data_IF_268843414737
#
_entry.id   IF_268843414737
#
_cell.length_a   1.000
_cell.length_b   1.000
_cell.length_c   1.000
_cell.angle_alpha   90.00
_cell.angle_beta   90.00
_cell.angle_gamma   90.00
#
_symmetry.space_group_name_H-M   'P 1'
#
loop_
_entity.id
_entity.type
_entity.pdbx_description
1 polymer ?
#
# COMPACT_ATOMS: atom_id res chain seq x y z
N UNK A 1 -36.43 16.59 -3.48
CA UNK A 1 -34.99 16.26 -2.87
C UNK A 1 -34.60 16.51 -3.80
N UNK A 2 -33.51 17.45 -3.35
CA UNK A 2 -32.39 18.72 -3.69
C UNK A 2 -31.28 17.56 -3.97
N UNK A 3 -30.74 17.82 -5.34
CA UNK A 3 -30.31 17.10 -6.19
C UNK A 3 -28.53 17.72 -5.37
N UNK A 4 -27.66 16.75 -4.49
CA UNK A 4 -26.47 17.24 -3.43
C UNK A 4 -25.75 17.45 -5.08
N UNK A 5 -25.53 18.57 -5.44
CA UNK A 5 -24.31 19.03 -6.20
C UNK A 5 -22.81 18.64 -5.44
N UNK A 6 -22.31 16.97 -5.75
CA UNK A 6 -21.14 16.83 -5.61
C UNK A 6 -19.93 17.77 -5.92
N UNK A 7 -19.39 18.71 -5.32
CA UNK A 7 -18.61 19.70 -6.23
C UNK A 7 -17.69 18.62 -7.00
N UNK A 8 -16.70 18.96 -7.78
CA UNK A 8 -15.99 18.13 -9.12
C UNK A 8 -15.05 18.38 -8.78
N UNK A 9 -14.51 17.44 -7.88
CA UNK A 9 -13.01 17.52 -6.76
C UNK A 9 -12.38 17.07 -8.49
N UNK A 10 -11.45 18.15 -8.46
CA UNK A 10 -10.07 18.23 -9.61
C UNK A 10 -9.06 17.69 -8.93
N UNK A 11 -8.57 16.41 -9.64
CA UNK A 11 -7.26 15.79 -9.24
C UNK A 11 -6.59 16.38 -9.37
N UNK A 12 -5.35 17.28 -8.59
CA UNK A 12 -3.69 17.29 -9.26
C UNK A 12 -3.53 16.20 -9.30
N UNK A 13 -2.79 15.59 -9.91
CA UNK A 13 -1.85 14.60 -10.39
C UNK A 13 -0.59 15.02 -9.96
N UNK A 14 -0.04 15.05 -8.94
CA UNK A 14 1.54 15.44 -8.44
C UNK A 14 2.19 14.55 -8.40
N UNK A 15 2.47 13.52 -9.33
CA UNK A 15 2.99 12.10 -9.48
C UNK A 15 4.64 11.81 -9.46
N UNK A 16 5.31 13.05 -9.12
CA UNK A 16 6.65 13.30 -9.41
C UNK A 16 7.64 13.80 -8.24
N UNK A 17 6.74 14.12 -6.82
CA UNK A 17 7.28 14.49 -5.17
C UNK A 17 7.10 13.57 -4.59
N UNK A 18 7.62 13.79 -3.95
CA UNK A 18 7.15 13.43 -2.07
C UNK A 18 5.82 13.97 -1.87
N UNK A 19 5.04 13.76 -0.88
CA UNK A 19 3.79 14.47 -0.68
C UNK A 19 4.75 15.56 0.56
N UNK A 20 4.30 17.06 0.65
CA UNK A 20 4.72 18.01 1.77
C UNK A 20 4.04 17.15 2.93
N UNK A 21 4.80 16.96 3.86
CA UNK A 21 4.47 16.61 5.16
C UNK A 21 4.83 18.08 5.86
N UNK A 22 3.93 18.36 6.61
CA UNK A 22 4.07 19.72 7.93
C UNK A 22 3.72 19.13 8.73
N UNK A 23 4.78 19.86 10.18
CA UNK A 23 4.40 19.66 11.68
C UNK A 23 2.85 19.29 11.79
N UNK A 24 1.72 19.93 10.81
CA UNK A 24 0.27 20.03 11.57
C UNK A 24 -0.26 18.39 10.20
N UNK A 25 0.94 17.84 9.17
CA UNK A 25 0.17 16.81 8.35
C UNK A 25 0.25 15.39 9.32
N UNK A 26 -1.13 14.27 9.29
CA UNK A 26 -1.32 13.58 9.99
C UNK A 26 -1.09 12.60 8.92
N UNK A 27 -0.89 11.73 8.53
CA UNK A 27 -0.38 9.88 7.92
C UNK A 27 -1.39 9.03 8.40
N UNK A 28 -2.14 8.43 7.65
CA UNK A 28 -3.05 7.14 8.25
C UNK A 28 -2.15 6.10 6.36
N UNK A 29 -1.48 5.10 6.95
CA UNK A 29 -1.09 4.50 5.22
C UNK A 29 -2.41 2.58 5.92
N UNK A 30 -1.80 1.84 4.63
CA UNK A 30 -2.61 0.58 4.95
C UNK A 30 -1.45 -0.01 3.60
N UNK A 31 -1.14 -1.63 4.10
CA UNK A 31 -0.46 -2.24 3.01
C UNK A 31 -1.79 -3.21 3.21
N UNK A 32 -2.35 -3.00 1.93
CA UNK A 32 -3.74 -3.83 1.62
C UNK A 32 -3.07 -5.59 0.81
N UNK A 33 -1.66 -5.42 1.20
CA UNK A 33 -1.19 -7.35 0.58
C UNK A 33 -1.88 -8.13 1.62
N UNK A 34 -2.52 -9.14 0.92
CA UNK A 34 -3.17 -10.33 2.39
C UNK A 34 -2.68 -11.45 1.62
N UNK A 35 -2.57 -12.44 2.25
CA UNK A 35 -2.10 -13.90 1.51
C UNK A 35 -3.21 -14.54 1.64
N UNK A 36 -4.03 -15.27 0.69
CA UNK A 36 -5.45 -16.03 0.47
C UNK A 36 -4.83 -17.54 0.04
N UNK A 37 -6.20 -18.18 0.12
CA UNK A 37 -5.93 -19.46 -0.51
C UNK A 37 -5.73 -19.37 -2.19
N UNK A 38 -6.53 -18.21 -2.59
CA UNK A 38 -6.00 -18.02 -4.32
C UNK A 38 -4.84 -17.21 -4.50
N UNK A 39 -4.13 -16.84 -3.65
CA UNK A 39 -2.67 -15.59 -3.51
C UNK A 39 -1.65 -16.21 -2.43
N UNK A 40 -1.34 -16.99 -2.40
CA UNK A 40 -0.29 -17.56 -0.94
C UNK A 40 0.70 -16.74 -1.14
N UNK A 41 1.27 -16.35 -2.62
CA UNK A 41 2.33 -15.63 -2.53
C UNK A 41 2.64 -14.18 -2.75
N UNK A 42 1.16 -13.41 -1.90
CA UNK A 42 1.02 -12.04 -2.21
C UNK A 42 1.83 -11.31 -2.01
N UNK A 43 2.47 -11.54 -1.00
CA UNK A 43 4.02 -10.86 -0.68
C UNK A 43 5.08 -10.97 -1.20
N UNK A 44 5.15 -11.74 -1.90
CA UNK A 44 6.44 -12.26 -2.96
C UNK A 44 7.15 -10.77 -3.44
N UNK A 45 8.72 -10.75 -3.13
CA UNK A 45 9.06 -9.49 -3.34
C UNK A 45 9.37 -9.64 -5.14
N UNK A 46 8.88 -10.38 -5.67
CA UNK A 46 9.39 -10.54 -7.46
C UNK A 46 8.20 -11.34 -8.35
N UNK A 47 6.81 -11.85 -7.45
CA UNK A 47 5.67 -12.57 -7.97
C UNK A 47 4.51 -12.32 -7.41
N UNK A 48 4.11 -11.34 -6.58
CA UNK A 48 3.13 -10.55 -5.84
C UNK A 48 3.69 -9.40 -5.66
N UNK A 49 3.12 -8.75 -4.82
CA UNK A 49 2.82 -7.44 -3.81
C UNK A 49 4.07 -7.08 -3.33
N UNK A 50 5.24 -7.92 -3.49
CA UNK A 50 6.34 -7.80 -2.44
C UNK A 50 6.80 -5.93 -3.07
N UNK A 51 6.83 -5.54 -4.29
CA UNK A 51 7.00 -4.42 -4.16
C UNK A 51 6.38 -2.98 -3.93
N UNK A 52 4.75 -3.72 -3.11
CA UNK A 52 3.99 -2.63 -2.39
C UNK A 52 4.49 -2.48 -0.92
N UNK A 53 4.83 -4.14 -0.68
CA UNK A 53 5.57 -4.21 0.94
C UNK A 53 6.60 -3.39 0.98
N UNK A 54 7.60 -3.45 0.05
CA UNK A 54 8.77 -2.67 -0.01
C UNK A 54 8.75 -1.44 -0.06
N UNK A 55 7.45 -0.83 -0.66
CA UNK A 55 7.10 0.45 -0.63
C UNK A 55 6.61 0.93 0.88
N UNK A 56 5.61 0.17 1.32
CA UNK A 56 4.75 0.25 2.69
C UNK A 56 6.26 0.74 3.22
N UNK A 57 7.50 -0.07 3.68
CA UNK A 57 8.75 0.52 4.62
C UNK A 57 9.59 1.23 4.04
N UNK A 58 9.52 1.44 3.18
CA UNK A 58 9.81 2.73 2.44
C UNK A 58 10.08 4.31 3.37
N UNK A 59 8.14 4.31 2.47
CA UNK A 59 7.61 5.18 3.25
C UNK A 59 7.63 5.47 4.79
N UNK A 60 7.19 4.43 5.50
CA UNK A 60 7.27 4.00 6.84
C UNK A 60 8.62 4.67 7.54
N UNK A 61 9.86 4.44 6.90
CA UNK A 61 11.20 4.98 7.29
C UNK A 61 11.60 6.40 7.01
N UNK A 62 10.78 6.53 5.69
CA UNK A 62 11.35 7.83 4.88
C UNK A 62 10.89 9.15 5.99
N UNK A 63 9.78 8.60 6.28
CA UNK A 63 8.40 10.09 6.52
C UNK A 63 8.98 9.69 9.02
N UNK A 64 9.63 8.73 9.05
CA UNK A 64 9.96 8.73 10.33
C UNK A 64 10.58 9.86 10.83
N UNK A 65 9.52 10.32 12.48
CA UNK A 65 9.59 11.45 12.95
C UNK A 65 9.03 12.98 12.15
N UNK A 66 8.57 12.89 11.08
CA UNK A 66 8.04 13.63 10.59
C UNK A 66 6.41 13.94 10.33
N UNK A 67 5.60 14.93 10.39
CA UNK A 67 3.88 15.02 10.84
C UNK A 67 3.58 15.43 12.20
N UNK A 68 2.49 15.29 12.40
CA UNK A 68 2.03 15.04 13.72
C UNK A 68 1.64 14.31 14.80
N UNK A 69 0.74 12.86 13.66
CA UNK A 69 1.08 11.78 13.74
C UNK A 69 0.74 10.68 12.29
N UNK A 70 1.19 9.58 12.51
CA UNK A 70 0.99 8.62 11.97
C UNK A 70 0.68 7.08 12.60
N UNK A 71 0.08 6.53 11.28
CA UNK A 71 -0.35 5.40 11.70
C UNK A 71 -0.25 4.14 10.77
N UNK A 72 0.58 2.99 10.54
CA UNK A 72 0.78 2.50 9.68
C UNK A 72 0.19 1.06 9.92
N UNK A 73 -0.74 0.85 9.15
CA UNK A 73 -1.72 -0.12 9.22
C UNK A 73 -0.98 -1.80 8.55
N UNK A 74 -1.22 -3.21 8.72
CA UNK A 74 -0.79 -4.38 7.85
C UNK A 74 -1.52 -5.05 8.30
N UNK A 75 -1.86 -6.10 7.79
CA UNK A 75 -2.79 -7.41 7.03
C UNK A 75 -1.73 -8.64 7.60
N UNK A 76 -0.26 -8.34 7.38
CA UNK A 76 0.69 -8.93 7.76
C UNK A 76 1.66 -9.07 9.08
N UNK A 77 2.02 -10.11 9.93
CA UNK A 77 3.13 -9.50 10.61
C UNK A 77 4.52 -9.43 9.95
N UNK A 78 5.15 -8.78 10.07
CA UNK A 78 6.27 -8.21 9.62
C UNK A 78 7.24 -9.46 9.67
N UNK A 79 7.54 -10.09 11.29
CA UNK A 79 8.30 -11.19 11.42
C UNK A 79 7.78 -12.38 11.02
N UNK A 80 6.23 -12.32 10.25
CA UNK A 80 6.12 -13.73 9.34
C UNK A 80 6.73 -13.08 7.96
N UNK A 81 6.72 -11.85 7.49
CA UNK A 81 7.12 -11.73 6.00
C UNK A 81 8.58 -12.07 6.20
N UNK A 82 9.29 -11.58 7.04
CA UNK A 82 10.92 -12.13 6.86
C UNK A 82 11.28 -13.59 7.24
N UNK A 83 9.88 -14.08 7.48
CA UNK A 83 10.42 -15.90 7.80
C UNK A 83 10.40 -16.37 6.47
N UNK A 84 9.57 -15.93 5.98
CA UNK A 84 8.93 -16.42 4.37
C UNK A 84 9.50 -16.36 3.21
N UNK A 85 9.80 -14.98 3.17
CA UNK A 85 10.39 -13.98 2.22
C UNK A 85 11.89 -13.82 2.43
N UNK A 86 12.37 -13.77 3.64
CA UNK A 86 13.89 -13.89 3.85
C UNK A 86 14.65 -14.58 4.20
N UNK A 87 15.67 -14.36 4.80
CA UNK A 87 17.01 -14.88 5.73
C UNK A 87 17.76 -16.07 4.23
N UNK A 88 16.93 -16.17 3.03
CA UNK A 88 17.85 -17.13 2.46
C UNK A 88 17.60 -16.47 0.51
N UNK A 89 18.41 -16.08 -0.05
CA UNK A 89 18.12 -16.16 -1.32
C UNK A 89 17.73 -17.56 -2.16
N UNK A 90 16.49 -17.27 -2.53
CA UNK A 90 15.49 -17.97 -3.31
C UNK A 90 15.59 -17.73 -4.85
N UNK A 91 15.49 -18.25 -5.88
CA UNK A 91 15.45 -18.55 -7.34
C UNK A 91 14.64 -19.52 -7.33
N UNK A 92 13.46 -19.28 -8.10
CA UNK A 92 12.70 -20.05 -8.64
C UNK A 92 12.39 -20.05 -10.42
N UNK A 93 12.02 -20.71 -11.03
CA UNK A 93 11.89 -20.74 -12.61
C UNK A 93 10.43 -20.42 -12.50
N UNK A 94 9.47 -19.41 -13.41
CA UNK A 94 8.56 -18.98 -12.90
C UNK A 94 8.19 -18.55 -14.45
N UNK A 95 6.79 -18.85 -14.78
CA UNK A 95 6.05 -18.35 -16.14
C UNK A 95 5.56 -17.09 -15.93
N UNK A 96 6.10 -16.34 -16.17
CA UNK A 96 5.62 -14.95 -15.99
C UNK A 96 5.29 -14.66 -17.46
N UNK A 97 4.99 -14.99 -17.96
CA UNK A 97 4.27 -14.78 -19.65
C UNK A 97 2.86 -15.14 -19.36
N UNK A 98 2.57 -16.54 -18.32
CA UNK A 98 1.03 -17.55 -18.37
C UNK A 98 1.02 -17.76 -19.65
N UNK A 99 1.77 -18.44 -20.23
CA UNK A 99 1.77 -19.13 -21.70
C UNK A 99 2.37 -20.78 -21.76
N UNK A 100 3.24 -20.42 -20.59
CA UNK A 100 3.47 -22.11 -20.54
C UNK A 100 4.75 -22.52 -21.22
N UNK A 101 5.82 -21.76 -21.78
CA UNK A 101 6.25 -22.34 -22.57
C UNK A 101 7.91 -21.26 -22.59
N UNK A 102 7.90 -20.01 -21.55
CA UNK A 102 8.73 -19.38 -21.24
C UNK A 102 9.25 -19.46 -19.56
N UNK A 103 9.98 -20.15 -19.18
CA UNK A 103 10.34 -20.46 -17.51
C UNK A 103 11.71 -18.88 -17.83
N UNK A 104 11.52 -17.98 -16.54
CA UNK A 104 12.86 -17.35 -16.21
C UNK A 104 12.77 -17.77 -14.84
N UNK A 105 14.00 -17.27 -14.85
CA UNK A 105 14.61 -17.52 -12.89
C UNK A 105 14.04 -16.03 -12.49
N UNK A 106 13.50 -16.32 -11.07
CA UNK A 106 12.65 -15.35 -10.21
C UNK A 106 13.57 -15.15 -9.12
N UNK A 107 14.14 -14.16 -8.40
CA UNK A 107 14.50 -13.97 -7.26
C UNK A 107 13.18 -14.17 -6.19
N UNK A 108 12.41 -15.09 -5.41
CA UNK A 108 11.31 -14.85 -4.77
C UNK A 108 11.60 -15.06 -3.63
N UNK A 109 13.24 -15.04 -2.59
CA UNK A 109 13.32 -14.52 -1.42
C UNK A 109 14.93 -14.01 -1.42
N UNK A 110 14.60 -13.33 -0.84
CA UNK A 110 16.21 -12.58 -0.73
C UNK A 110 16.60 -12.32 0.87
N UNK A 111 17.85 -12.92 1.14
CA UNK A 111 18.23 -12.54 2.36
C UNK A 111 18.80 -11.74 2.85
N UNK A 112 18.44 -10.46 2.81
CA UNK A 112 18.43 -8.76 3.63
C UNK A 112 16.69 -8.85 3.67
N UNK A 113 15.66 -9.97 3.26
CA UNK A 113 14.40 -9.30 3.67
C UNK A 113 13.84 -8.60 2.78
N UNK A 114 12.96 -7.75 3.02
CA UNK A 114 12.72 -6.99 1.38
C UNK A 114 13.36 -5.50 1.44
N UNK A 115 14.08 -5.50 0.17
CA UNK A 115 14.65 -4.53 -0.48
C UNK A 115 13.77 -3.67 -1.39
N UNK A 116 13.97 -2.05 -1.80
CA UNK A 116 13.26 -1.04 -2.80
C UNK A 116 14.70 -0.53 -3.60
N UNK A 117 14.48 -0.25 -4.13
CA UNK A 117 14.89 0.19 -5.45
C UNK A 117 15.15 -0.39 -6.90
N UNK A 118 15.19 -0.06 -8.13
CA UNK A 118 16.06 -0.09 -9.55
C UNK A 118 16.47 -1.59 -8.63
N UNK A 119 16.15 -2.76 -9.51
CA UNK A 119 17.24 -3.79 -9.46
C UNK A 119 18.98 -3.79 -10.14
N UNK A 120 18.60 -3.26 -10.72
CA UNK A 120 20.52 -2.43 -11.76
C UNK A 120 21.00 -1.67 -10.96
N UNK A 121 20.51 -1.01 -10.11
CA UNK A 121 21.45 0.01 -9.02
C UNK A 121 21.63 -0.86 -7.71
N UNK A 122 22.06 0.33 -7.00
CA UNK A 122 22.24 -0.08 -5.38
C UNK A 122 20.67 0.11 -4.74
N UNK A 123 20.39 -0.88 -4.13
CA UNK A 123 19.21 -1.02 -3.21
C UNK A 123 18.98 -0.72 -2.21
N UNK A 124 17.92 -0.26 -1.44
CA UNK A 124 18.42 -0.36 -0.07
C UNK A 124 17.01 -1.34 0.67
N UNK A 125 17.74 -1.63 1.80
CA UNK A 125 16.84 -2.56 2.85
C UNK A 125 15.53 -2.09 3.35
N UNK A 126 14.32 -2.04 3.57
CA UNK A 126 13.49 -1.45 4.13
C UNK A 126 12.83 -2.11 5.09
N UNK A 127 12.97 -3.80 5.36
CA UNK A 127 12.67 -4.68 6.34
C UNK A 127 13.57 -5.73 6.15
N UNK A 128 14.23 -5.96 7.39
CA UNK A 128 15.22 -7.55 7.94
C UNK A 128 15.18 -7.55 9.14
N UNK A 129 15.72 -8.13 10.11
CA UNK A 129 15.67 -8.83 11.14
C UNK A 129 16.55 -7.68 11.98
N UNK A 130 17.13 -6.83 11.35
CA UNK A 130 17.57 -5.42 12.33
C UNK A 130 17.01 -4.45 12.41
N UNK A 131 16.00 -4.02 11.55
CA UNK A 131 14.70 -3.05 11.55
C UNK A 131 13.64 -3.73 12.15
N UNK A 132 13.72 -4.87 12.30
CA UNK A 132 12.17 -5.45 12.95
C UNK A 132 11.80 -5.09 14.26
N UNK A 133 12.54 -4.64 15.35
CA UNK A 133 12.03 -4.38 16.26
C UNK A 133 11.80 -3.54 16.25
N UNK A 134 12.05 -1.89 15.71
CA UNK A 134 11.97 -1.10 15.31
C UNK A 134 10.98 -0.69 14.85
N UNK A 135 10.67 -1.74 12.88
CA UNK A 135 9.44 -1.52 12.84
C UNK A 135 8.25 -1.88 13.30
N UNK A 136 8.01 -3.22 14.65
CA UNK A 136 7.25 -4.13 15.06
C UNK A 136 6.28 -2.80 15.74
N UNK A 137 7.31 -1.88 16.52
CA UNK A 137 6.67 -1.09 17.32
C UNK A 137 5.78 0.52 16.98
N UNK A 138 6.02 0.67 15.17
CA UNK A 138 5.40 1.84 14.71
C UNK A 138 4.34 1.55 13.76
N UNK A 139 3.98 0.15 13.52
CA UNK A 139 2.90 -0.42 12.84
C UNK A 139 1.63 -1.10 13.61
N UNK A 140 0.69 -0.84 13.29
CA UNK A 140 -1.00 -1.34 13.96
C UNK A 140 -1.35 -2.71 13.01
N UNK A 141 -1.01 -3.87 13.60
CA UNK A 141 -1.12 -5.14 12.64
C UNK A 141 -3.18 -5.25 12.61
N UNK A 142 -3.40 -4.68 11.63
CA UNK A 142 -5.34 -4.98 12.13
C UNK A 142 -5.77 -6.30 11.20
N UNK A 143 -6.89 -6.32 11.49
CA UNK A 143 -7.88 -8.06 11.15
C UNK A 143 -7.29 -8.11 9.73
N UNK A 144 -7.46 -9.84 9.68
CA UNK A 144 -7.36 -10.06 8.25
C UNK A 144 -8.43 -10.36 6.85
N UNK A 145 -8.43 -10.23 6.01
CA UNK A 145 -9.27 -10.37 4.94
C UNK A 145 -9.94 -8.98 4.70
N UNK A 146 -11.04 -8.97 3.84
CA UNK A 146 -11.92 -8.05 3.63
C UNK A 146 -12.21 -6.90 5.18
N UNK A 147 -12.28 -7.24 6.39
CA UNK A 147 -12.07 -6.18 7.44
C UNK A 147 -11.41 -5.48 7.86
N UNK A 148 -9.75 -5.86 7.39
CA UNK A 148 -9.11 -5.05 6.54
C UNK A 148 -9.80 -3.05 6.21
N UNK A 149 -10.44 -3.37 5.55
CA UNK A 149 -10.36 -2.36 4.56
C UNK A 149 -11.51 -1.24 5.52
N UNK A 150 -12.67 -2.51 6.50
CA UNK A 150 -12.99 -1.29 7.20
C UNK A 150 -12.35 -1.07 8.79
N UNK A 151 -11.31 -1.72 9.28
CA UNK A 151 -10.69 -0.86 10.15
C UNK A 151 -9.70 0.16 9.41
N UNK A 152 -9.51 -0.07 8.03
CA UNK A 152 -8.73 1.45 7.26
C UNK A 152 -9.38 2.11 7.49
N UNK A 153 -10.64 2.68 6.96
CA UNK A 153 -11.67 3.55 6.63
C UNK A 153 -11.88 3.98 8.00
N UNK A 154 -12.27 3.22 9.22
CA UNK A 154 -12.46 3.62 10.57
C UNK A 154 -11.42 4.70 11.45
N UNK A 155 -10.30 4.44 10.55
CA UNK A 155 -9.01 5.13 11.08
C UNK A 155 -8.52 6.35 10.74
N UNK A 156 -9.12 6.42 8.97
CA UNK A 156 -9.08 7.51 8.24
C UNK A 156 -10.28 8.62 8.81
N UNK A 157 -11.28 7.75 8.96
CA UNK A 157 -12.58 8.62 9.67
C UNK A 157 -12.60 9.16 10.78
N UNK A 158 -11.67 8.61 11.42
CA UNK A 158 -11.32 9.20 12.91
C UNK A 158 -10.19 10.14 13.00
N UNK A 159 -9.12 9.87 12.04
CA UNK A 159 -7.64 11.01 11.43
C UNK A 159 -8.68 12.10 10.90
N UNK A 160 -9.30 12.14 10.11
CA UNK A 160 -9.87 12.95 9.12
C UNK A 160 -10.97 14.31 10.10
N UNK A 161 -11.70 13.41 11.22
CA UNK A 161 -12.44 13.75 12.44
C UNK A 161 -11.25 15.18 13.60
N UNK A 162 -10.56 14.38 13.87
CA UNK A 162 -9.43 14.90 14.62
C UNK A 162 -8.65 15.90 13.24
N UNK A 163 -8.13 16.05 12.67
CA UNK A 163 -7.87 17.24 11.88
C UNK A 163 -8.51 18.15 11.55
N UNK A 164 -9.72 17.87 11.42
CA UNK A 164 -10.64 18.99 11.36
C UNK A 164 -10.85 20.18 12.57
N UNK A 165 -10.94 18.99 13.66
CA UNK A 165 -10.89 19.86 15.00
C UNK A 165 -9.69 20.64 15.23
N UNK A 166 -8.86 20.46 14.77
CA UNK A 166 -7.33 20.88 14.62
C UNK A 166 -7.16 22.36 14.10
N UNK A 167 -8.19 22.16 12.66
CA UNK A 167 -7.87 23.25 11.75
C UNK A 167 -6.72 22.52 10.75
N UNK A 168 -6.27 21.50 11.13
CA UNK A 168 -4.80 21.26 9.96
C UNK A 168 -5.40 20.66 8.82
N UNK A 169 -4.38 20.12 8.13
CA UNK A 169 -4.50 19.50 6.85
C UNK A 169 -4.29 17.59 6.91
N UNK A 170 -4.60 17.09 6.03
CA UNK A 170 -4.51 15.72 6.84
C UNK A 170 -4.09 14.40 5.11
N UNK A 171 -2.96 14.70 5.68
CA UNK A 171 -2.56 13.80 4.35
C UNK A 171 -2.38 12.12 4.75
N UNK A 172 -3.03 11.13 3.79
CA UNK A 172 -3.37 9.69 3.72
C UNK A 172 -2.28 9.21 2.70
N UNK A 173 -1.55 7.88 2.77
CA UNK A 173 -0.78 7.76 1.69
C UNK A 173 -1.20 5.95 1.50
N UNK A 174 -2.13 6.04 0.82
CA UNK A 174 -2.62 4.54 0.82
C UNK A 174 -1.66 3.55 -0.55
N UNK A 175 -1.50 2.47 0.05
CA UNK A 175 -0.70 1.57 -0.25
C UNK A 175 -1.54 0.38 -0.75
N UNK A 176 -2.27 0.18 -1.46
CA UNK A 176 -3.24 -0.58 -2.08
C UNK A 176 -2.92 -0.83 -3.73
N UNK A 177 -3.52 -1.83 -4.60
CA UNK A 177 -3.75 -2.08 -5.54
C UNK A 177 -5.05 -1.36 -6.15
N UNK A 178 -4.95 -0.03 -6.88
CA UNK A 178 -6.12 0.26 -7.50
C UNK A 178 -6.09 -0.39 -8.53
N UNK A 179 -7.00 -1.18 -9.00
CA UNK A 179 -7.33 -1.92 -10.24
C UNK A 179 -8.32 -1.42 -11.14
N UNK A 180 -7.65 -1.32 -12.28
CA UNK A 180 -8.41 -0.91 -13.69
C UNK A 180 -9.63 -1.64 -14.04
N UNK A 181 -10.12 -3.04 -13.58
CA UNK A 181 -11.09 -3.66 -13.70
C UNK A 181 -11.92 -4.10 -12.80
N UNK A 182 -11.98 -2.82 -11.44
CA UNK A 182 -12.82 -2.88 -10.31
C UNK A 182 -13.78 -1.90 -10.14
N UNK A 183 -13.56 -1.15 -11.31
CA UNK A 183 -14.40 -0.02 -11.49
C UNK A 183 -13.37 1.33 -10.49
N UNK A 184 -12.24 1.34 -10.58
CA UNK A 184 -11.47 2.18 -9.99
C UNK A 184 -11.50 2.32 -8.29
N UNK A 185 -11.43 0.90 -7.48
CA UNK A 185 -11.11 0.88 -6.45
C UNK A 185 -10.01 0.28 -5.65
N UNK A 186 -9.87 0.58 -4.65
CA UNK A 186 -8.51 -0.32 -4.46
C UNK A 186 -8.42 -1.30 -3.02
N UNK A 187 -7.68 -2.78 -3.49
CA UNK A 187 -7.86 -3.84 -2.56
C UNK A 187 -7.33 -3.52 -1.73
N UNK A 188 -7.99 -3.93 -0.28
CA UNK A 188 -7.47 -3.69 1.29
C UNK A 188 -7.53 -5.00 1.39
N UNK A 189 -7.08 -6.05 1.98
CA UNK A 189 -7.01 -7.13 2.82
C UNK A 189 -7.83 -8.62 1.91
N UNK A 190 -7.40 -8.52 0.32
CA UNK A 190 -7.93 -9.29 -0.61
C UNK A 190 -6.80 -9.50 -1.81
N UNK A 191 -6.83 -10.25 -2.48
CA UNK A 191 -5.99 -10.47 -3.88
C UNK A 191 -7.17 -10.67 -5.02
N UNK A 192 -6.43 -10.13 -6.19
CA UNK A 192 -7.48 -9.86 -7.53
C UNK A 192 -7.66 -11.05 -7.99
N UNK A 193 -7.07 -12.07 -7.26
CA UNK A 193 -7.24 -14.14 -7.37
C UNK A 193 -8.42 -14.27 -6.48
N UNK A 194 -8.71 -13.71 -5.71
CA UNK A 194 -10.03 -13.97 -4.93
C UNK A 194 -11.23 -13.98 -5.70
N UNK A 195 -12.32 -14.55 -5.06
CA UNK A 195 -13.64 -14.23 -5.72
C UNK A 195 -14.47 -13.07 -6.02
N UNK A 196 -15.07 -12.96 -6.74
CA UNK A 196 -15.52 -11.60 -7.07
C UNK A 196 -16.47 -11.00 -6.13
N UNK A 197 -17.11 -11.68 -5.10
CA UNK A 197 -17.94 -11.21 -4.20
C UNK A 197 -17.16 -10.59 -3.15
N UNK A 198 -15.82 -11.55 -2.85
CA UNK A 198 -15.23 -11.26 -1.54
C UNK A 198 -14.26 -9.90 -2.18
N UNK A 199 -14.18 -9.74 -3.41
CA UNK A 199 -13.75 -8.84 -3.93
C UNK A 199 -14.38 -7.94 -3.99
N UNK A 200 -15.79 -7.93 -4.26
CA UNK A 200 -16.62 -6.35 -4.55
C UNK A 200 -16.61 -5.51 -2.72
N UNK A 201 -16.71 -6.63 -1.98
CA UNK A 201 -16.79 -6.15 -0.57
C UNK A 201 -15.49 -5.63 0.20
N UNK A 202 -14.73 -5.90 -0.57
CA UNK A 202 -13.11 -5.21 -0.16
C UNK A 202 -12.31 -4.27 -0.68
N UNK A 203 -13.30 -4.03 -2.05
CA UNK A 203 -12.81 -2.69 -2.43
C UNK A 203 -13.02 -1.33 -2.11
N UNK A 204 -12.44 -0.85 -1.45
CA UNK A 204 -12.58 0.84 -1.08
C UNK A 204 -12.73 1.57 -2.68
N UNK A 205 -13.68 2.34 -2.91
CA UNK A 205 -14.23 3.14 -3.59
C UNK A 205 -14.35 4.63 -3.37
N UNK A 206 -14.16 5.58 -4.36
CA UNK A 206 -13.90 6.76 -4.13
C UNK A 206 -15.08 7.21 -3.57
N UNK A 207 -16.37 6.73 -3.38
CA UNK A 207 -17.51 7.43 -2.92
C UNK A 207 -17.38 7.36 -0.54
N UNK A 208 -16.36 6.04 -0.59
CA UNK A 208 -16.25 6.00 0.94
C UNK A 208 -15.39 6.85 1.71
N UNK A 209 -14.18 7.35 0.62
CA UNK A 209 -13.42 9.05 0.81
C UNK A 209 -14.40 9.93 0.87
N UNK A 210 -15.07 10.08 -0.28
CA UNK A 210 -16.31 11.47 -0.30
C UNK A 210 -16.89 11.69 0.86
N UNK A 211 -17.40 10.76 0.86
CA UNK A 211 -18.51 10.56 2.43
C UNK A 211 -17.97 10.92 3.51
N UNK A 212 -16.56 10.43 3.92
CA UNK A 212 -15.59 10.98 5.05
C UNK A 212 -15.00 12.68 4.78
N UNK A 213 -14.97 12.94 3.67
CA UNK A 213 -14.89 14.43 3.23
C UNK A 213 -15.51 15.42 3.75
N UNK A 214 -16.70 15.07 3.03
CA UNK A 214 -18.11 16.04 3.25
C UNK A 214 -18.37 16.20 4.56
N UNK A 215 -18.12 15.05 5.51
CA UNK A 215 -19.17 15.29 6.93
C UNK A 215 -17.42 16.81 7.53
N UNK A 216 -16.80 17.17 6.89
CA UNK A 216 -15.16 17.33 7.24
C UNK A 216 -14.43 18.69 6.00
N UNK A 217 -15.47 19.51 5.23
CA UNK A 217 -15.12 20.07 4.56
C UNK A 217 -13.76 20.95 4.93
N UNK A 218 -13.45 21.53 5.65
CA UNK A 218 -12.42 22.33 5.70
C UNK A 218 -11.02 21.35 5.79
N UNK A 219 -10.89 20.02 5.84
CA UNK A 219 -10.23 18.88 5.89
C UNK A 219 -9.41 18.75 4.39
N UNK A 220 -8.02 18.92 4.04
CA UNK A 220 -7.44 18.97 2.59
C UNK A 220 -6.75 17.41 2.62
N UNK A 221 -7.53 16.30 1.60
CA UNK A 221 -6.48 15.45 1.54
C UNK A 221 -5.42 14.88 0.71
N UNK A 222 -4.59 14.89 1.09
CA UNK A 222 -3.46 14.39 -0.38
C UNK A 222 -3.57 12.28 -0.02
N UNK A 223 -4.20 12.03 -1.05
CA UNK A 223 -3.92 10.12 -1.55
C UNK A 223 -2.72 10.43 -2.21
N UNK A 224 -1.97 9.66 -2.21
CA UNK A 224 -0.75 8.78 -2.31
C UNK A 224 -0.94 7.39 -2.88
N UNK A 225 -1.06 6.95 -4.14
CA UNK A 225 -1.30 6.14 -4.78
C UNK A 225 0.44 5.56 -5.64
N UNK A 226 0.87 4.48 -5.20
CA UNK A 226 1.79 4.23 -6.41
C UNK A 226 2.00 3.25 -6.22
N UNK A 227 1.88 2.33 -7.68
CA UNK A 227 2.28 2.87 -8.78
C UNK A 227 3.93 2.82 -9.39
N UNK A 228 3.96 1.23 -9.96
CA UNK A 228 4.79 1.23 -10.25
C UNK A 228 5.34 1.82 -11.45
N UNK A 229 7.28 2.39 -10.59
CA UNK A 229 8.17 2.46 -11.84
C UNK A 229 8.91 1.90 -12.71
N UNK A 230 8.03 1.00 -13.62
CA UNK A 230 8.43 0.41 -14.96
C UNK A 230 9.25 1.05 -15.67
N UNK A 231 10.40 1.21 -16.02
CA UNK A 231 11.60 1.50 -17.03
C UNK A 231 11.02 0.23 -17.76
N UNK A 232 11.29 0.54 -19.30
CA UNK A 232 10.97 0.24 -20.30
C UNK A 232 12.08 -0.93 -20.85
N UNK A 233 11.54 -2.72 -20.57
CA UNK A 233 12.09 -3.40 -21.50
C UNK A 233 12.14 -3.09 -22.86
N UNK A 234 12.89 -2.40 -23.68
CA UNK A 234 13.76 -1.60 -24.99
C UNK A 234 14.84 -1.10 -25.19
N UNK A 235 15.56 -2.32 -25.29
CA UNK A 235 17.20 -1.50 -25.77
C UNK A 235 16.93 -2.22 -27.06
N UNK A 236 16.71 -0.66 -28.30
CA UNK A 236 17.50 -0.72 -29.75
C UNK A 236 17.75 0.61 -29.40
N UNK A 237 19.16 0.61 -29.88
CA UNK A 237 20.28 0.30 -30.84
C UNK A 237 19.27 -0.69 -31.89
#
# INVERSE_FOLDING_TARGET
MKNLQIPFVIPTRHTRSAPSVTKNTRVVAVLGADEGLNDPNAASPSLGDGWMVSNFYLWLIVLDGVGKSQQWIIGMDPAYLLDKYGREDEMTMEDIEGNGTVLKPVQTKCAAGFIHGDPFEERKVVLDDYLLPRIRDRVTIGPKGSALRDFFLNQLEETVKDAAQCGDKSSANDISYGDYDTDGGLLVGVSPFDNEEDIKDAVIRPQYIVSILAQHPGVKLTILYDLMLLWPLGRDC
#
